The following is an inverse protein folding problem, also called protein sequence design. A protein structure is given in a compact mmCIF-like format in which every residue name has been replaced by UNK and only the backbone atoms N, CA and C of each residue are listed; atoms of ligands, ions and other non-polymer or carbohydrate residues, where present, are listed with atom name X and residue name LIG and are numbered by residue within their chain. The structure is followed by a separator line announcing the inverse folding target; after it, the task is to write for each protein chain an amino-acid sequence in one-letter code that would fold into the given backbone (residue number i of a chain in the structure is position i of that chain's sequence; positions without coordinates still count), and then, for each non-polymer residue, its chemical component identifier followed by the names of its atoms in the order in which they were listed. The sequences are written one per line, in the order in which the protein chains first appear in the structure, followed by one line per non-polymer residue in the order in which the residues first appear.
data_IF_473913387955
#
_entry.id   IF_473913387955
#
_cell.length_a   1.000
_cell.length_b   1.000
_cell.length_c   1.000
_cell.angle_alpha   90.00
_cell.angle_beta   90.00
_cell.angle_gamma   90.00
#
_symmetry.space_group_name_H-M   'P 1'
#
loop_
_entity.id
_entity.type
_entity.pdbx_description
1 polymer ?
#
# COMPACT_ATOMS: atom_id res chain seq x y z
N UNK A 1 15.78 11.07 -29.60
CA UNK A 1 16.52 10.73 -28.35
C UNK A 1 15.22 10.85 -27.29
N UNK A 2 14.72 8.96 -26.68
CA UNK A 2 13.98 9.13 -25.64
C UNK A 2 14.46 9.83 -24.24
N UNK A 3 13.82 11.25 -23.72
CA UNK A 3 14.41 11.45 -22.51
C UNK A 3 14.70 10.34 -21.47
N UNK A 4 16.03 10.43 -20.72
CA UNK A 4 16.33 9.24 -20.17
C UNK A 4 15.43 9.68 -18.50
N UNK A 5 15.01 8.50 -17.97
CA UNK A 5 14.44 9.13 -16.68
C UNK A 5 14.88 9.14 -15.91
N UNK A 6 14.89 10.17 -14.50
CA UNK A 6 15.62 10.16 -13.49
C UNK A 6 16.33 9.35 -13.08
N UNK A 7 17.53 8.86 -12.79
CA UNK A 7 18.72 8.09 -11.96
C UNK A 7 17.35 6.90 -11.51
N UNK A 8 17.89 5.39 -12.12
CA UNK A 8 17.60 4.56 -11.43
C UNK A 8 15.99 4.12 -10.97
N UNK A 9 15.09 5.42 -10.25
CA UNK A 9 13.68 4.84 -9.91
C UNK A 9 12.93 5.21 -11.22
N UNK A 10 12.56 3.90 -11.63
CA UNK A 10 11.66 3.54 -12.94
C UNK A 10 10.39 4.15 -12.45
N UNK A 11 10.16 3.89 -11.18
CA UNK A 11 8.79 4.60 -11.00
C UNK A 11 8.54 6.07 -10.58
N UNK A 12 9.82 7.04 -10.19
CA UNK A 12 9.52 8.66 -10.29
C UNK A 12 9.73 9.18 -11.47
N UNK A 13 8.91 10.16 -11.61
CA UNK A 13 9.22 10.83 -13.32
C UNK A 13 8.89 12.56 -12.39
N UNK A 14 9.81 13.24 -13.32
CA UNK A 14 9.45 14.64 -13.38
C UNK A 14 8.52 15.49 -14.08
N UNK A 15 7.94 16.66 -14.03
CA UNK A 15 6.96 16.55 -14.78
C UNK A 15 7.84 18.18 -15.33
N UNK A 16 7.16 19.06 -16.49
CA UNK A 16 7.62 19.99 -17.27
C UNK A 16 7.69 21.07 -15.88
N UNK A 17 6.31 21.44 -15.09
CA UNK A 17 6.06 22.04 -14.33
C UNK A 17 6.74 22.27 -12.57
N UNK A 18 8.00 21.10 -13.44
CA UNK A 18 8.85 21.44 -11.80
C UNK A 18 8.03 19.92 -10.96
N UNK A 19 6.68 19.84 -10.75
CA UNK A 19 6.58 18.22 -9.94
C UNK A 19 6.92 17.10 -9.88
N UNK A 20 6.93 16.41 -9.09
CA UNK A 20 7.45 15.21 -9.22
C UNK A 20 6.05 14.50 -8.91
N UNK A 21 6.06 12.73 -9.71
CA UNK A 21 4.94 11.82 -9.78
C UNK A 21 5.72 10.49 -9.32
N UNK A 22 5.18 9.94 -8.23
CA UNK A 22 5.36 8.41 -8.01
C UNK A 22 4.43 7.38 -8.64
N UNK A 23 4.97 6.46 -8.80
CA UNK A 23 3.67 5.58 -9.73
C UNK A 23 4.27 4.40 -8.58
N UNK A 24 3.10 3.53 -7.94
CA UNK A 24 2.91 2.33 -7.60
C UNK A 24 1.97 1.55 -7.62
N UNK A 25 1.85 0.23 -7.83
CA UNK A 25 0.64 -0.61 -7.70
C UNK A 25 0.17 -0.37 -6.67
N UNK A 26 -0.89 -0.48 -6.46
CA UNK A 26 -1.72 -0.22 -4.79
C UNK A 26 -2.35 -1.62 -4.40
N UNK A 27 -2.94 -2.60 -5.74
CA UNK A 27 -3.00 -3.92 -5.44
C UNK A 27 -3.40 -4.96 -6.69
N UNK A 28 -3.55 -6.11 -6.69
CA UNK A 28 -4.09 -6.54 -8.11
C UNK A 28 -5.73 -7.21 -7.41
N UNK A 29 -6.25 -6.82 -8.89
CA UNK A 29 -8.13 -7.03 -8.83
C UNK A 29 -7.81 -9.09 -8.34
N UNK A 30 -8.45 -9.11 -6.92
CA UNK A 30 -9.11 -10.93 -6.81
C UNK A 30 -10.15 -11.92 -8.24
N UNK A 31 -10.75 -11.02 -8.90
CA UNK A 31 -11.26 -11.40 -10.22
C UNK A 31 -10.82 -11.74 -11.11
N UNK A 32 -9.84 -10.11 -11.45
CA UNK A 32 -9.55 -10.27 -12.85
C UNK A 32 -7.76 -10.43 -13.12
N UNK A 33 -7.20 -10.63 -11.39
CA UNK A 33 -5.62 -10.19 -11.59
C UNK A 33 -5.33 -9.28 -12.43
N UNK A 34 -5.51 -8.27 -12.55
CA UNK A 34 -5.05 -6.50 -13.13
C UNK A 34 -4.71 -5.84 -12.50
N UNK A 35 -3.84 -5.24 -12.32
CA UNK A 35 -2.96 -4.32 -11.34
C UNK A 35 -3.65 -2.88 -11.72
N UNK A 36 -3.81 -2.54 -9.97
CA UNK A 36 -4.38 -1.20 -9.88
C UNK A 36 -3.00 -0.58 -9.52
N UNK A 37 -2.99 0.52 -10.35
CA UNK A 37 -1.66 1.72 -10.40
C UNK A 37 -2.23 2.74 -10.23
N UNK A 38 -1.51 3.10 -8.96
CA UNK A 38 -1.94 4.46 -8.51
C UNK A 38 -0.75 5.57 -8.50
N UNK A 39 -0.92 6.86 -8.43
CA UNK A 39 0.48 8.02 -8.40
C UNK A 39 0.28 8.75 -7.16
N UNK A 40 1.46 9.47 -7.01
CA UNK A 40 1.54 10.30 -5.37
C UNK A 40 2.74 11.30 -5.85
N UNK A 41 1.54 12.61 -6.07
CA UNK A 41 2.35 13.95 -6.51
C UNK A 41 2.82 14.48 -5.43
N UNK A 42 4.48 15.48 -5.29
CA UNK A 42 4.98 15.75 -4.51
C UNK A 42 5.45 17.34 -5.52
N UNK A 43 6.58 18.30 -4.77
CA UNK A 43 7.05 19.27 -5.57
C UNK A 43 8.72 18.83 -5.38
N UNK A 44 8.87 18.12 -4.47
CA UNK A 44 10.46 17.45 -4.53
C UNK A 44 10.31 15.97 -4.63
N UNK A 45 11.68 15.57 -5.26
CA UNK A 45 11.87 14.12 -4.66
C UNK A 45 11.78 13.17 -3.64
N UNK A 46 12.06 14.01 -3.04
CA UNK A 46 12.55 13.77 -1.61
C UNK A 46 11.27 13.16 -1.14
N UNK A 47 10.08 14.41 -1.13
CA UNK A 47 9.04 14.03 -0.41
C UNK A 47 8.20 12.92 -1.43
N UNK A 48 8.23 13.16 -2.56
CA UNK A 48 7.58 11.43 -3.59
C UNK A 48 8.18 10.47 -3.04
N UNK A 49 8.98 10.70 -3.21
CA UNK A 49 9.48 8.70 -2.26
C UNK A 49 9.32 8.59 -0.89
N UNK A 50 9.70 9.55 -0.22
CA UNK A 50 8.87 8.97 1.11
C UNK A 50 7.32 8.69 1.21
N UNK A 51 6.87 9.73 0.27
CA UNK A 51 5.28 9.42 0.22
C UNK A 51 4.58 7.96 -0.45
N UNK A 52 5.29 7.72 -2.04
CA UNK A 52 5.94 6.55 -2.17
C UNK A 52 6.13 5.87 -1.66
N UNK A 53 7.18 5.42 -0.95
CA UNK A 53 7.32 4.17 0.20
C UNK A 53 5.90 4.18 1.12
N UNK A 54 5.45 5.02 1.60
CA UNK A 54 4.68 4.74 2.66
C UNK A 54 3.19 4.12 1.87
N UNK A 55 3.33 4.96 1.02
CA UNK A 55 1.69 4.26 0.16
C UNK A 55 1.87 2.35 -0.55
N UNK A 56 3.47 2.51 -0.62
CA UNK A 56 3.38 0.78 -0.96
C UNK A 56 3.21 -0.18 0.56
N UNK A 57 3.72 0.78 1.43
CA UNK A 57 3.76 -0.12 2.82
C UNK A 57 2.06 -0.34 3.01
N UNK A 58 1.43 0.76 2.98
CA UNK A 58 -0.22 0.58 3.52
C UNK A 58 -0.54 -0.04 2.44
N UNK A 59 -0.30 -0.22 1.29
CA UNK A 59 -0.97 -1.29 -0.06
C UNK A 59 -0.79 -2.80 0.50
N UNK A 60 0.94 -2.83 0.75
CA UNK A 60 0.99 -4.08 1.07
C UNK A 60 0.51 -4.87 2.73
N UNK A 61 -0.13 -3.62 3.33
CA UNK A 61 -0.77 -3.89 4.65
C UNK A 61 -2.70 -4.44 4.21
N UNK A 62 -2.88 -3.84 3.29
CA UNK A 62 -4.51 -3.89 2.89
C UNK A 62 -4.23 -5.06 1.98
N UNK A 63 -3.26 -5.60 1.30
CA UNK A 63 -2.85 -7.00 -0.11
C UNK A 63 -2.41 -8.29 1.09
N UNK A 64 -2.55 -7.99 2.49
CA UNK A 64 -2.58 -8.87 3.21
C UNK A 64 -3.73 -10.31 2.94
N UNK A 65 -4.05 -10.15 2.09
CA UNK A 65 -5.48 -10.62 1.82
C UNK A 65 -5.59 -12.02 0.46
N UNK A 66 -4.06 -12.04 0.30
CA UNK A 66 -4.20 -13.01 -0.84
C UNK A 66 -2.35 -13.51 -0.86
N UNK A 67 -1.70 -14.61 -0.29
CA UNK A 67 -1.85 -16.32 -1.57
C UNK A 67 -1.24 -16.71 -0.51
N UNK A 68 -2.28 -17.91 0.40
CA UNK A 68 -1.69 -19.35 0.00
C UNK A 68 -1.24 -20.15 1.64
N UNK A 69 -0.80 -19.56 2.90
CA UNK A 69 -0.53 -20.03 3.82
C UNK A 69 -1.63 -19.11 5.51
N UNK A 70 -2.40 -18.79 5.27
CA UNK A 70 -3.31 -18.30 6.49
C UNK A 70 -4.41 -19.44 6.82
N UNK A 71 -4.37 -20.30 7.65
CA UNK A 71 -5.03 -21.05 8.28
C UNK A 71 -6.00 -20.32 8.61
N UNK A 72 -7.48 -21.09 8.44
CA UNK A 72 -8.81 -20.21 8.97
C UNK A 72 -8.28 -19.16 10.75
N UNK A 73 -7.46 -20.20 11.23
CA UNK A 73 -6.64 -19.51 12.55
C UNK A 73 -6.13 -18.18 12.75
N UNK A 74 -5.27 -17.63 11.39
CA UNK A 74 -4.78 -16.90 11.43
C UNK A 74 -5.56 -15.72 10.90
N UNK A 75 -6.40 -15.92 9.98
CA UNK A 75 -7.40 -14.64 9.65
C UNK A 75 -8.00 -14.50 10.80
N UNK A 76 -8.52 -15.31 11.83
CA UNK A 76 -9.30 -15.09 12.86
C UNK A 76 -9.07 -14.09 14.30
N UNK A 77 -7.59 -14.47 13.89
CA UNK A 77 -6.98 -13.11 15.20
C UNK A 77 -6.55 -11.99 14.69
N UNK A 78 -6.37 -12.27 13.69
CA UNK A 78 -5.87 -10.92 12.64
C UNK A 78 -7.27 -9.93 12.60
N UNK A 79 -8.57 -10.52 12.34
CA UNK A 79 -9.41 -10.14 12.34
C UNK A 79 -9.63 -9.50 14.10
N UNK A 80 -9.62 -10.01 15.02
CA UNK A 80 -10.21 -10.00 16.26
C UNK A 80 -8.73 -8.21 16.44
N UNK A 81 -7.41 -8.64 16.28
CA UNK A 81 -6.67 -7.95 16.82
C UNK A 81 -6.72 -6.04 15.81
N UNK A 82 -7.47 -6.56 14.62
CA UNK A 82 -7.49 -5.12 13.45
C UNK A 82 -9.17 -4.96 13.86
N UNK A 83 -10.08 -5.24 14.20
CA UNK A 83 -11.69 -5.01 13.58
C UNK A 83 -11.67 -4.73 15.33
N UNK A 84 -12.12 -6.01 15.88
CA UNK A 84 -12.60 -5.93 17.06
C UNK A 84 -12.15 -5.33 18.17
N UNK A 85 -10.81 -5.08 18.60
CA UNK A 85 -10.33 -4.91 19.65
C UNK A 85 -10.23 -3.07 19.99
N UNK A 86 -10.04 -2.38 18.84
CA UNK A 86 -10.39 -1.07 18.78
C UNK A 86 -11.94 -0.53 19.36
N UNK A 87 -13.01 -1.69 19.08
CA UNK A 87 -14.32 -1.24 19.10
C UNK A 87 -14.95 -2.33 20.59
N UNK A 88 -14.04 -2.96 21.15
CA UNK A 88 -14.41 -3.94 22.01
C UNK A 88 -14.25 -2.87 23.77
N UNK A 89 -15.02 -2.91 24.14
CA UNK A 89 -15.33 -2.53 25.57
C UNK A 89 -14.50 -3.32 26.37
N UNK A 90 -13.35 -2.82 27.59
CA UNK A 90 -12.68 -3.70 28.36
C UNK A 90 -13.26 -4.99 29.22
N UNK A 91 -14.70 -4.60 29.64
CA UNK A 91 -15.84 -5.45 30.07
C UNK A 91 -15.42 -6.88 29.34
N UNK A 92 -15.96 -6.52 27.83
CA UNK A 92 -15.79 -8.18 26.86
C UNK A 92 -14.46 -8.97 26.79
N UNK A 93 -13.60 -8.04 27.26
CA UNK A 93 -12.09 -8.53 26.56
C UNK A 93 -11.58 -9.96 27.09
N UNK A 94 -12.30 -10.85 28.28
CA UNK A 94 -12.15 -11.97 28.97
C UNK A 94 -12.98 -13.13 27.68
N UNK A 95 -13.88 -12.98 27.17
CA UNK A 95 -14.78 -14.13 27.06
C UNK A 95 -14.21 -14.21 25.58
N UNK A 96 -13.19 -13.89 24.78
CA UNK A 96 -12.81 -14.13 23.55
C UNK A 96 -11.35 -14.68 23.34
#
# INVERSE_FOLDING_TARGET
MGKKRANGECSIRKWKDGWWEGVYTAFYDPATGKQKIKNVLGKTQAEVKEKLKKAIADSQRLDMNRSGTHTVKSWVLMWHEVYAEPRLRENIKDYY
#
